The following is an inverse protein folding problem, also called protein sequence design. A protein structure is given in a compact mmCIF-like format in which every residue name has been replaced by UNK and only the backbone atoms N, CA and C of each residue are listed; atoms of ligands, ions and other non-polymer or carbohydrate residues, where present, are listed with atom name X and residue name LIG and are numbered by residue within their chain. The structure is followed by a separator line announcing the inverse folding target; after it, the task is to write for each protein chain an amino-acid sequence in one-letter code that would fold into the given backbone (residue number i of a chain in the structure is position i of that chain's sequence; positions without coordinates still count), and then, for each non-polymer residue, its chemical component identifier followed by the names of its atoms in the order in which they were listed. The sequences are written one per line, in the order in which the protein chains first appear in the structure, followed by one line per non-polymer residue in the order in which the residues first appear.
data_IF_412299684127
#
_entry.id   IF_412299684127
#
_cell.length_a   1.000
_cell.length_b   1.000
_cell.length_c   1.000
_cell.angle_alpha   90.00
_cell.angle_beta   90.00
_cell.angle_gamma   90.00
#
_symmetry.space_group_name_H-M   'P 1'
#
loop_
_entity.id
_entity.type
_entity.pdbx_description
1 polymer ?
#
# COMPACT_ATOMS: atom_id res chain seq x y z
N UNK A 1 -13.15 10.78 -3.40
CA UNK A 1 -14.19 10.41 -3.38
C UNK A 1 -14.64 9.72 -1.69
N UNK A 2 -15.11 10.31 -1.00
CA UNK A 2 -15.65 10.40 0.36
C UNK A 2 -16.44 9.11 -0.02
N UNK A 3 -16.10 7.56 0.23
CA UNK A 3 -17.48 6.62 0.27
C UNK A 3 -17.90 6.31 1.43
N UNK A 4 -18.68 7.56 1.79
CA UNK A 4 -19.74 7.34 2.59
C UNK A 4 -20.89 5.91 2.68
N UNK A 5 -20.37 5.43 3.80
CA UNK A 5 -20.93 4.03 3.97
C UNK A 5 -22.36 4.44 4.25
N UNK A 6 -23.05 3.94 3.62
CA UNK A 6 -24.66 4.41 3.76
C UNK A 6 -24.80 2.94 4.80
N UNK A 7 -25.92 3.61 6.06
CA UNK A 7 -26.27 2.39 6.72
C UNK A 7 -26.45 1.24 6.29
N UNK A 8 -27.62 1.50 4.99
CA UNK A 8 -27.77 0.61 4.31
C UNK A 8 -26.97 -0.68 3.99
N UNK A 9 -26.07 -0.48 3.62
CA UNK A 9 -24.80 -0.82 3.19
C UNK A 9 -23.93 -2.23 4.23
N UNK A 10 -23.81 -1.58 5.32
CA UNK A 10 -23.87 -2.22 6.74
C UNK A 10 -24.86 -3.37 7.38
N UNK A 11 -25.74 -3.16 7.00
CA UNK A 11 -26.90 -4.23 7.12
C UNK A 11 -26.93 -5.46 6.89
N UNK A 12 -26.52 -5.67 5.77
CA UNK A 12 -26.36 -7.27 5.22
C UNK A 12 -25.34 -7.75 6.21
N UNK A 13 -23.97 -6.97 5.99
CA UNK A 13 -22.77 -7.64 6.45
C UNK A 13 -22.65 -7.70 7.89
N UNK A 14 -23.10 -7.40 8.45
CA UNK A 14 -23.32 -7.70 9.85
C UNK A 14 -24.39 -9.11 10.48
N UNK A 15 -25.41 -8.99 9.29
CA UNK A 15 -26.43 -9.84 9.48
C UNK A 15 -25.81 -11.37 8.95
N UNK A 16 -25.33 -11.35 8.16
CA UNK A 16 -24.22 -12.65 7.93
C UNK A 16 -23.17 -12.36 8.72
N UNK A 17 -22.76 -12.02 9.31
CA UNK A 17 -21.59 -12.43 10.39
C UNK A 17 -21.94 -12.54 11.47
N UNK A 18 -23.09 -12.56 11.71
CA UNK A 18 -23.99 -12.78 12.82
C UNK A 18 -24.26 -14.65 12.79
N UNK A 19 -24.92 -14.92 11.34
CA UNK A 19 -25.19 -16.14 11.32
C UNK A 19 -24.01 -16.83 11.51
N UNK A 20 -23.03 -16.12 10.80
CA UNK A 20 -21.49 -17.10 10.51
C UNK A 20 -20.74 -17.25 11.80
N UNK A 21 -21.57 -16.77 13.35
CA UNK A 21 -20.96 -17.17 14.38
C UNK A 21 -19.78 -16.47 14.83
N UNK A 22 -19.10 -15.51 13.97
CA UNK A 22 -18.05 -15.04 13.50
C UNK A 22 -18.21 -13.70 14.65
N UNK A 23 -17.74 -13.74 16.04
CA UNK A 23 -18.31 -12.85 17.29
C UNK A 23 -16.65 -11.99 16.46
N UNK A 24 -16.59 -11.03 16.03
CA UNK A 24 -15.76 -9.62 15.39
C UNK A 24 -16.46 -8.97 16.90
N UNK A 25 -14.86 -8.23 17.11
CA UNK A 25 -15.45 -6.83 18.09
C UNK A 25 -16.42 -6.13 17.67
N UNK A 26 -16.80 -5.64 16.24
CA UNK A 26 -18.12 -4.84 15.86
C UNK A 26 -19.02 -6.04 15.84
N UNK A 27 -19.62 -6.90 16.09
CA UNK A 27 -20.56 -7.80 17.00
C UNK A 27 -20.93 -7.80 17.85
N UNK A 28 -19.76 -7.91 18.99
CA UNK A 28 -20.11 -7.26 20.48
C UNK A 28 -20.47 -6.30 20.56
N UNK A 29 -19.91 -5.39 20.26
CA UNK A 29 -20.33 -3.69 20.66
C UNK A 29 -22.19 -3.62 19.84
N UNK A 30 -22.43 -4.10 18.96
CA UNK A 30 -23.55 -3.76 18.38
C UNK A 30 -24.68 -4.60 19.31
N UNK A 31 -24.68 -5.92 19.87
CA UNK A 31 -24.49 -6.57 21.20
C UNK A 31 -25.22 -5.80 22.53
N UNK A 32 -24.11 -5.16 22.53
CA UNK A 32 -23.78 -4.42 24.13
C UNK A 32 -24.60 -3.03 23.84
N UNK A 33 -24.76 -2.30 22.45
CA UNK A 33 -25.65 -1.74 21.98
C UNK A 33 -27.10 -1.44 22.01
N UNK A 34 -27.59 -2.75 21.48
CA UNK A 34 -28.84 -3.44 21.41
C UNK A 34 -29.01 -3.90 23.17
N UNK A 35 -28.07 -4.80 23.84
CA UNK A 35 -28.98 -4.56 25.51
C UNK A 35 -29.07 -3.56 25.82
N UNK A 36 -28.31 -2.59 25.95
CA UNK A 36 -28.34 -1.55 26.76
C UNK A 36 -29.63 -0.48 26.31
N UNK A 37 -30.02 -0.02 24.71
CA UNK A 37 -31.21 -0.10 24.37
C UNK A 37 -32.07 -0.47 25.34
N UNK A 38 -32.28 -2.01 25.20
CA UNK A 38 -33.82 -2.52 25.87
C UNK A 38 -33.66 -2.51 27.46
N UNK A 39 -32.49 -2.27 27.89
CA UNK A 39 -32.28 -2.02 29.63
C UNK A 39 -33.12 -0.68 30.03
N UNK A 40 -32.90 0.57 28.76
CA UNK A 40 -33.33 1.50 29.35
C UNK A 40 -32.14 2.77 29.08
N UNK A 41 -30.46 2.59 29.26
CA UNK A 41 -29.36 2.69 29.75
C UNK A 41 -28.61 3.21 28.10
N UNK A 42 -29.30 4.49 27.69
CA UNK A 42 -29.19 4.96 26.31
C UNK A 42 -28.15 5.59 26.42
N UNK A 43 -27.81 6.26 27.49
CA UNK A 43 -26.20 7.04 27.90
C UNK A 43 -25.32 6.79 27.86
N UNK A 44 -25.21 5.78 28.41
CA UNK A 44 -24.01 4.47 28.61
C UNK A 44 -23.54 4.04 27.19
N UNK A 45 -24.68 3.49 26.39
CA UNK A 45 -24.99 2.97 24.91
C UNK A 45 -24.10 3.78 24.16
N UNK A 46 -24.68 5.20 24.17
CA UNK A 46 -24.26 6.17 23.45
C UNK A 46 -22.56 6.72 23.72
N UNK A 47 -22.21 6.36 24.82
CA UNK A 47 -20.94 6.79 25.32
C UNK A 47 -19.74 5.38 24.66
N UNK A 48 -20.18 4.49 24.57
CA UNK A 48 -19.64 2.94 24.11
C UNK A 48 -19.34 3.64 22.87
N UNK A 49 -20.40 3.71 21.65
CA UNK A 49 -20.39 3.98 20.16
C UNK A 49 -19.35 4.88 20.03
N UNK A 50 -19.40 6.36 20.79
CA UNK A 50 -18.82 6.98 20.63
C UNK A 50 -17.10 6.95 20.79
N UNK A 51 -17.02 6.12 22.05
CA UNK A 51 -15.53 6.14 22.16
C UNK A 51 -15.17 4.91 20.87
N UNK A 52 -15.70 4.07 20.47
CA UNK A 52 -15.68 2.78 19.62
C UNK A 52 -15.37 3.59 18.10
N UNK A 53 -15.62 4.62 17.75
CA UNK A 53 -15.94 5.72 16.35
C UNK A 53 -14.69 6.59 16.85
N UNK A 54 -14.45 6.69 18.03
CA UNK A 54 -12.88 7.62 17.80
C UNK A 54 -11.82 6.35 17.70
N UNK A 55 -11.55 5.33 18.39
CA UNK A 55 -10.96 4.42 18.16
C UNK A 55 -10.59 3.96 17.26
N UNK A 56 -11.66 3.98 15.88
CA UNK A 56 -11.80 3.38 14.55
C UNK A 56 -11.48 4.43 13.89
N UNK A 57 -11.72 5.66 14.03
CA UNK A 57 -11.13 6.69 13.83
C UNK A 57 -9.44 6.94 13.84
N UNK A 58 -8.84 6.72 14.67
CA UNK A 58 -8.11 7.10 15.18
C UNK A 58 -6.82 5.54 14.60
N UNK A 59 -7.13 4.22 14.34
CA UNK A 59 -6.79 3.51 13.51
C UNK A 59 -7.01 3.76 11.98
N UNK A 60 -7.90 3.89 11.59
CA UNK A 60 -8.11 4.09 10.34
C UNK A 60 -6.71 5.23 9.75
N UNK A 61 -7.02 6.74 10.79
CA UNK A 61 -5.91 7.70 10.50
C UNK A 61 -4.42 6.91 10.70
N UNK A 62 -3.90 5.88 11.85
CA UNK A 62 -2.95 5.85 11.79
C UNK A 62 -2.29 5.01 10.66
N UNK A 63 -3.32 4.09 9.88
CA UNK A 63 -2.94 3.06 9.33
C UNK A 63 -3.04 3.39 7.53
N UNK A 64 -3.39 4.61 7.56
CA UNK A 64 -3.48 5.47 6.43
C UNK A 64 -2.43 5.96 6.00
N UNK A 65 -1.49 7.24 7.62
CA UNK A 65 -0.29 8.02 7.50
C UNK A 65 0.78 6.71 7.68
N UNK A 66 0.57 5.26 7.97
CA UNK A 66 1.59 4.56 7.50
C UNK A 66 1.96 4.31 6.45
N UNK A 67 0.58 3.65 5.36
CA UNK A 67 0.59 3.66 3.83
C UNK A 67 1.06 4.66 3.57
N UNK A 68 0.76 5.91 3.55
CA UNK A 68 1.01 7.37 3.35
C UNK A 68 2.52 7.37 2.64
N UNK A 69 3.70 7.08 3.88
CA UNK A 69 4.92 6.82 3.87
C UNK A 69 5.41 6.15 2.98
N UNK A 70 4.90 4.89 2.97
CA UNK A 70 5.18 3.61 1.79
C UNK A 70 4.92 4.14 0.27
N UNK A 71 3.76 5.13 0.17
CA UNK A 71 3.53 5.81 -0.96
C UNK A 71 4.60 7.26 -1.50
N UNK A 72 4.72 7.42 -0.84
CA UNK A 72 6.13 8.51 -0.81
C UNK A 72 7.11 7.83 -1.41
N UNK A 73 7.06 7.09 -1.50
CA UNK A 73 8.60 5.59 -1.87
C UNK A 73 8.20 5.43 -3.53
N UNK A 74 6.96 5.33 -4.01
CA UNK A 74 6.36 5.02 -5.02
C UNK A 74 6.73 6.21 -6.25
N UNK A 75 6.63 8.03 -5.32
CA UNK A 75 6.79 8.81 -6.75
C UNK A 75 8.40 9.11 -6.41
N UNK A 76 9.47 7.98 -6.08
CA UNK A 76 10.59 8.01 -6.61
C UNK A 76 11.21 7.84 -8.13
N UNK A 77 9.99 7.31 -8.72
CA UNK A 77 10.38 7.18 -10.16
C UNK A 77 9.43 8.13 -11.32
N UNK A 78 9.98 8.54 -12.30
CA UNK A 78 8.89 9.70 -13.17
C UNK A 78 7.61 8.90 -13.63
N UNK A 79 6.60 9.59 -13.90
CA UNK A 79 5.24 8.90 -14.50
C UNK A 79 5.46 8.91 -16.04
N UNK A 80 6.61 9.42 -16.53
CA UNK A 80 7.05 9.53 -17.81
C UNK A 80 7.94 9.40 -18.43
N UNK A 81 8.71 8.84 -19.31
CA UNK A 81 10.22 9.02 -19.85
C UNK A 81 9.88 9.39 -21.53
N UNK A 82 11.29 9.84 -21.97
CA UNK A 82 11.24 9.95 -23.23
C UNK A 82 11.32 8.93 -24.03
N UNK A 83 10.68 8.44 -24.82
CA UNK A 83 10.90 6.78 -25.68
C UNK A 83 11.14 7.70 -27.18
N UNK A 84 12.53 6.42 -27.78
CA UNK A 84 12.37 6.47 -29.06
C UNK A 84 11.90 5.14 -29.78
N UNK A 85 10.91 5.74 -30.80
CA UNK A 85 10.08 4.80 -31.79
C UNK A 85 10.44 5.18 -32.84
N UNK A 86 10.39 4.09 -33.88
CA UNK A 86 10.84 4.24 -35.15
C UNK A 86 11.81 5.37 -35.24
N UNK A 87 12.75 6.04 -34.67
CA UNK A 87 13.22 7.24 -34.73
C UNK A 87 13.07 8.62 -34.51
N UNK A 88 11.76 8.07 -34.35
CA UNK A 88 10.74 9.57 -33.49
C UNK A 88 10.95 9.81 -31.81
N UNK A 89 11.50 10.26 -31.16
CA UNK A 89 11.00 10.90 -29.74
C UNK A 89 10.30 11.57 -29.02
N UNK A 90 9.32 10.37 -28.41
CA UNK A 90 8.04 10.89 -28.10
C UNK A 90 7.76 11.08 -26.26
N UNK A 91 7.26 11.05 -25.41
CA UNK A 91 7.10 11.81 -24.41
C UNK A 91 5.79 10.85 -23.94
N UNK A 92 6.32 9.34 -23.43
CA UNK A 92 5.11 8.51 -22.86
C UNK A 92 4.86 8.02 -21.33
N UNK A 93 3.85 7.68 -21.22
CA UNK A 93 3.39 7.60 -19.54
C UNK A 93 4.18 5.84 -19.51
N UNK A 94 4.75 5.88 -18.40
CA UNK A 94 5.31 4.70 -17.96
C UNK A 94 4.40 3.35 -18.22
N UNK A 95 2.89 3.45 -18.09
CA UNK A 95 2.32 2.39 -18.38
C UNK A 95 2.03 1.97 -19.95
N UNK A 96 2.59 2.54 -20.62
CA UNK A 96 2.37 2.56 -22.36
C UNK A 96 3.90 2.53 -22.66
N UNK A 97 4.55 1.63 -22.08
CA UNK A 97 5.98 1.83 -22.15
C UNK A 97 6.08 0.23 -22.29
N UNK A 98 6.75 -0.45 -23.44
CA UNK A 98 6.82 -2.31 -23.76
C UNK A 98 8.65 -2.29 -23.57
N UNK A 99 8.46 -3.48 -23.23
CA UNK A 99 9.87 -4.06 -23.60
C UNK A 99 10.55 -3.60 -24.66
N UNK A 100 11.99 -3.55 -24.61
CA UNK A 100 12.30 -3.10 -26.55
C UNK A 100 12.55 -1.30 -26.55
N UNK A 101 11.79 -0.94 -25.52
CA UNK A 101 11.33 0.31 -26.07
C UNK A 101 13.13 1.05 -25.83
N UNK A 102 13.51 2.28 -26.64
CA UNK A 102 14.63 3.16 -26.03
C UNK A 102 14.53 4.07 -25.24
N UNK A 103 14.71 4.18 -24.24
CA UNK A 103 14.74 5.12 -23.36
C UNK A 103 15.91 6.52 -23.24
N UNK A 104 15.57 7.41 -23.78
CA UNK A 104 16.72 8.42 -23.52
C UNK A 104 16.26 9.43 -22.42
N UNK A 105 17.88 9.41 -21.69
CA UNK A 105 17.63 9.77 -20.28
C UNK A 105 18.75 10.82 -20.21
N UNK A 106 18.27 12.24 -19.86
CA UNK A 106 19.43 13.38 -20.33
C UNK A 106 20.04 13.71 -18.63
N UNK A 107 21.06 14.44 -18.68
CA UNK A 107 21.39 14.63 -17.14
C UNK A 107 20.38 15.52 -16.29
N UNK A 108 20.79 14.84 -15.11
CA UNK A 108 19.70 15.53 -14.22
C UNK A 108 18.44 14.77 -13.81
N UNK A 109 18.19 13.95 -15.02
CA UNK A 109 16.64 13.44 -15.01
C UNK A 109 16.55 11.87 -14.19
N UNK A 110 15.80 11.38 -13.56
CA UNK A 110 15.44 10.19 -13.27
C UNK A 110 14.84 9.18 -14.06
N UNK A 111 15.96 7.71 -14.11
CA UNK A 111 15.63 6.91 -14.77
C UNK A 111 13.81 6.09 -14.30
N UNK A 112 13.25 6.20 -15.77
CA UNK A 112 11.73 5.82 -15.38
C UNK A 112 11.35 4.32 -15.52
N UNK A 113 12.14 3.24 -16.19
CA UNK A 113 12.13 1.93 -16.59
C UNK A 113 13.57 1.06 -16.48
N UNK A 114 13.20 0.16 -15.42
CA UNK A 114 14.66 -0.49 -15.31
C UNK A 114 15.24 -0.98 -16.65
N UNK A 115 16.39 -1.13 -17.44
CA UNK A 115 16.70 -1.86 -18.78
C UNK A 115 18.28 -1.45 -18.70
N UNK A 116 18.84 -1.62 -19.87
CA UNK A 116 20.40 -2.47 -20.17
C UNK A 116 20.89 -0.86 -20.94
N UNK A 117 21.38 -0.03 -20.86
CA UNK A 117 22.32 0.95 -21.04
C UNK A 117 22.68 0.18 -22.68
N UNK A 118 22.50 0.88 -23.57
CA UNK A 118 22.68 0.40 -25.57
C UNK A 118 24.04 1.41 -25.97
N UNK A 119 23.97 3.19 -25.37
CA UNK A 119 24.46 4.13 -25.48
C UNK A 119 24.75 4.95 -24.81
N UNK A 120 25.76 5.74 -24.67
CA UNK A 120 26.24 6.84 -23.43
C UNK A 120 27.21 6.23 -22.69
N UNK A 121 27.68 7.18 -21.51
CA UNK A 121 28.27 7.24 -20.45
C UNK A 121 27.77 7.68 -19.46
N UNK A 122 27.58 7.48 -18.54
CA UNK A 122 27.26 8.43 -17.14
C UNK A 122 27.28 7.88 -16.18
N UNK A 123 27.42 8.98 -15.03
CA UNK A 123 27.47 8.13 -12.80
C UNK A 123 25.88 8.26 -13.06
N UNK A 124 25.52 7.65 -12.26
CA UNK A 124 24.08 7.23 -12.01
C UNK A 124 23.85 6.70 -10.32
N UNK A 125 23.50 8.17 -10.21
CA UNK A 125 23.04 7.69 -8.33
C UNK A 125 22.09 7.12 -7.83
N UNK A 126 22.27 5.54 -7.64
CA UNK A 126 21.39 4.24 -7.19
C UNK A 126 21.03 4.87 -5.46
N UNK A 127 21.37 5.60 -4.67
CA UNK A 127 20.87 5.37 -3.21
C UNK A 127 19.61 5.50 -2.86
N UNK A 128 18.43 5.70 -4.17
CA UNK A 128 17.07 5.34 -3.72
C UNK A 128 17.10 3.71 -3.94
N UNK A 129 17.90 2.68 -4.21
CA UNK A 129 17.63 1.19 -4.65
C UNK A 129 18.77 0.62 -3.58
N UNK A 130 19.91 1.35 -3.55
CA UNK A 130 20.90 0.46 -2.75
C UNK A 130 21.25 0.79 -1.66
N UNK A 131 20.61 2.12 -1.25
CA UNK A 131 21.26 3.02 -0.16
C UNK A 131 22.32 3.39 -0.06
N UNK A 132 23.55 3.62 -1.05
CA UNK A 132 24.52 3.94 -1.69
C UNK A 132 24.77 5.24 -1.91
N UNK A 133 25.38 5.85 -1.43
CA UNK A 133 25.07 7.51 -1.80
C UNK A 133 25.91 7.97 -3.26
N UNK A 134 26.82 7.04 -3.17
CA UNK A 134 28.39 7.15 -4.26
C UNK A 134 27.38 6.80 -5.13
N UNK A 135 27.84 7.62 -6.37
CA UNK A 135 27.07 7.83 -7.79
C UNK A 135 28.22 6.40 -9.20
N UNK A 136 27.26 5.24 -9.25
CA UNK A 136 27.77 4.39 -10.28
C UNK A 136 28.28 4.63 -11.27
N UNK A 137 29.53 4.48 -12.17
CA UNK A 137 29.82 5.11 -13.24
C UNK A 137 28.80 3.86 -14.17
N UNK A 138 28.40 3.68 -15.13
CA UNK A 138 27.54 3.22 -16.33
C UNK A 138 27.60 3.53 -17.46
N UNK A 139 28.34 2.34 -18.54
CA UNK A 139 28.34 2.16 -19.81
C UNK A 139 27.43 1.17 -20.36
N UNK A 140 28.25 0.70 -21.76
CA UNK A 140 27.25 -0.14 -22.85
C UNK A 140 27.09 -1.69 -21.85
N UNK A 141 25.76 -2.17 -21.76
CA UNK A 141 25.18 -3.27 -21.37
C UNK A 141 25.83 -3.40 -19.48
N UNK A 142 25.32 -2.03 -19.15
CA UNK A 142 25.39 -2.01 -17.48
C UNK A 142 23.57 -1.96 -17.72
N UNK A 143 23.17 -2.64 -16.38
CA UNK A 143 21.92 -2.32 -15.99
C UNK A 143 21.50 -0.57 -15.21
N UNK A 144 20.48 -0.42 -15.39
CA UNK A 144 19.84 0.68 -14.52
C UNK A 144 18.68 0.86 -14.10
N UNK A 145 18.41 0.95 -13.05
CA UNK A 145 17.25 0.99 -12.08
C UNK A 145 16.17 2.11 -12.08
N UNK A 146 15.04 2.11 -11.84
CA UNK A 146 13.76 3.22 -12.04
C UNK A 146 13.91 3.04 -10.81
N UNK A 147 13.89 4.98 -10.98
CA UNK A 147 14.08 5.67 -9.89
C UNK A 147 15.18 6.08 -9.07
N UNK A 148 16.32 5.51 -10.16
CA UNK A 148 17.69 6.64 -9.92
C UNK A 148 17.88 7.77 -10.52
N UNK A 149 18.88 8.75 -10.27
CA UNK A 149 19.24 9.46 -10.74
C UNK A 149 20.40 9.50 -11.88
N UNK A 150 20.52 9.90 -12.60
CA UNK A 150 21.12 9.99 -14.01
C UNK A 150 22.16 11.28 -14.05
N UNK A 151 23.10 11.31 -13.67
CA UNK A 151 24.02 12.98 -13.12
C UNK A 151 24.44 13.83 -14.44
N UNK A 152 25.38 13.04 -15.39
CA UNK A 152 26.06 14.06 -15.96
C UNK A 152 26.23 13.77 -17.56
N UNK A 153 25.96 12.39 -18.49
CA UNK A 153 26.18 12.12 -19.85
C UNK A 153 24.40 11.58 -20.21
N UNK A 154 24.03 11.41 -21.40
CA UNK A 154 22.79 10.86 -21.55
C UNK A 154 23.16 9.43 -21.86
N UNK A 155 22.16 8.57 -21.42
CA UNK A 155 22.22 7.60 -21.22
C UNK A 155 20.80 7.03 -22.79
N UNK A 156 21.05 6.23 -23.32
CA UNK A 156 19.81 5.54 -24.04
C UNK A 156 20.05 3.86 -23.89
N UNK A 157 18.92 3.71 -22.93
CA UNK A 157 18.41 2.40 -22.29
C UNK A 157 17.36 1.99 -23.07
N UNK A 158 17.70 0.56 -23.22
CA UNK A 158 16.76 -0.38 -23.61
C UNK A 158 16.17 -0.97 -22.56
N UNK A 159 14.77 -0.68 -22.60
CA UNK A 159 14.21 -1.36 -21.42
C UNK A 159 13.68 -2.61 -21.34
N UNK A 160 13.71 -3.33 -20.68
CA UNK A 160 13.86 -4.73 -20.34
C UNK A 160 12.85 -5.42 -19.14
N UNK A 161 12.09 -4.39 -18.26
CA UNK A 161 11.00 -5.04 -17.46
C UNK A 161 9.88 -4.03 -18.06
N UNK A 162 8.96 -4.42 -17.79
CA UNK A 162 7.70 -3.98 -17.59
C UNK A 162 7.24 -2.86 -16.55
N UNK A 163 6.98 -1.96 -16.47
CA UNK A 163 6.67 -1.05 -15.16
C UNK A 163 5.88 -2.06 -13.75
N UNK A 164 5.44 -3.30 -13.90
CA UNK A 164 5.16 -3.85 -12.51
C UNK A 164 5.90 -4.33 -12.36
N UNK A 165 7.22 -4.86 -13.05
CA UNK A 165 8.09 -6.18 -12.81
C UNK A 165 9.72 -5.20 -12.48
N UNK A 166 9.77 -4.31 -12.39
CA UNK A 166 11.12 -3.06 -11.98
C UNK A 166 11.45 -3.34 -10.65
N UNK A 167 12.64 -3.14 -10.34
CA UNK A 167 12.75 -3.23 -9.10
C UNK A 167 12.40 -2.21 -8.43
N UNK A 168 12.55 -1.30 -8.55
CA UNK A 168 11.42 -0.46 -7.25
C UNK A 168 9.95 -1.21 -7.11
N UNK A 169 9.04 -1.75 -8.13
CA UNK A 169 7.88 -2.10 -7.70
C UNK A 169 7.81 -3.37 -6.73
N UNK A 170 8.69 -4.30 -7.80
CA UNK A 170 9.13 -5.72 -6.46
C UNK A 170 9.45 -4.99 -5.20
N UNK A 171 10.46 -3.90 -4.85
CA UNK A 171 10.66 -3.77 -3.30
C UNK A 171 9.18 -2.85 -2.56
N UNK A 172 8.26 -2.16 -3.40
CA UNK A 172 7.37 -1.53 -2.58
C UNK A 172 5.90 -3.37 -2.45
N UNK A 173 6.63 -3.80 -3.33
CA UNK A 173 5.46 -5.16 -2.96
C UNK A 173 5.76 -6.14 -1.84
N UNK A 174 7.13 -6.15 -1.77
CA UNK A 174 7.56 -6.66 -0.48
C UNK A 174 7.47 -6.36 0.35
N UNK A 175 7.26 -5.07 0.57
CA UNK A 175 6.94 -4.12 1.78
C UNK A 175 5.06 -4.21 2.25
N UNK A 176 4.55 -4.12 0.89
CA UNK A 176 2.93 -4.00 1.32
C UNK A 176 2.86 -5.47 1.82
N UNK A 177 3.44 -6.82 1.48
CA UNK A 177 2.93 -7.90 2.12
C UNK A 177 3.38 -7.96 3.27
N UNK A 178 4.74 -7.74 3.49
CA UNK A 178 5.63 -8.28 4.50
C UNK A 178 4.58 -6.78 5.70
N UNK A 179 3.48 -5.95 5.36
CA UNK A 179 2.87 -4.86 6.40
C UNK A 179 1.52 -5.54 6.20
N UNK A 180 0.85 -5.99 5.38
CA UNK A 180 0.09 -6.91 5.26
C UNK A 180 -0.35 -7.74 6.15
N UNK A 181 0.50 -8.70 6.65
CA UNK A 181 0.93 -9.73 7.82
C UNK A 181 0.13 -9.41 9.15
N UNK A 182 -0.73 -9.55 9.31
CA UNK A 182 -1.31 -9.28 10.50
C UNK A 182 -0.21 -9.34 11.69
N UNK A 183 0.17 -8.26 12.51
CA UNK A 183 1.00 -8.85 13.57
C UNK A 183 0.46 -9.93 14.56
N UNK A 184 1.77 -10.69 15.02
CA UNK A 184 1.45 -12.02 15.69
C UNK A 184 0.45 -12.03 16.97
N UNK A 185 0.22 -10.43 17.71
CA UNK A 185 -0.30 -10.09 19.03
C UNK A 185 -1.85 -9.72 18.22
N UNK A 186 -2.07 -9.20 17.00
CA UNK A 186 -3.53 -9.78 16.14
C UNK A 186 -4.12 -10.64 16.54
N UNK A 187 -3.56 -11.72 14.95
CA UNK A 187 -4.00 -12.64 15.59
C UNK A 187 -4.08 -13.53 16.88
N UNK A 188 -3.11 -13.46 17.87
CA UNK A 188 -3.64 -14.37 19.14
C UNK A 188 -4.83 -13.91 20.22
N UNK A 189 -5.02 -12.05 19.36
CA UNK A 189 -6.39 -11.11 20.27
C UNK A 189 -7.24 -11.74 19.38
N UNK A 190 -7.43 -11.57 18.14
CA UNK A 190 -8.64 -12.48 17.24
C UNK A 190 -9.28 -13.77 17.71
N UNK A 191 -7.87 -14.49 18.14
CA UNK A 191 -8.23 -16.21 18.13
C UNK A 191 -8.65 -16.39 19.90
N UNK A 192 -8.41 -15.50 20.87
CA UNK A 192 -8.71 -15.33 22.21
C UNK A 192 -10.17 -14.72 22.53
N UNK A 193 -10.91 -13.70 21.65
CA UNK A 193 -11.75 -12.93 21.87
C UNK A 193 -12.68 -14.46 20.88
N UNK A 194 -12.51 -15.39 19.43
CA UNK A 194 -13.51 -16.05 19.38
C UNK A 194 -13.32 -17.08 20.12
N UNK A 195 -12.73 -17.17 21.44
CA UNK A 195 -13.81 -18.58 22.37
C UNK A 195 -13.85 -17.55 23.66
N UNK A 196 -13.38 -16.53 24.06
CA UNK A 196 -13.82 -15.98 25.79
C UNK A 196 -15.25 -14.65 25.24
N UNK A 197 -15.29 -14.47 24.36
CA UNK A 197 -16.75 -14.21 23.88
C UNK A 197 -17.57 -14.24 23.84
N UNK A 198 -17.99 -15.93 23.22
CA UNK A 198 -19.20 -16.89 23.61
C UNK A 198 -19.28 -16.87 24.86
N UNK A 199 -18.19 -17.46 25.69
CA UNK A 199 -18.10 -17.85 27.23
C UNK A 199 -18.89 -17.16 27.98
N UNK A 200 -18.51 -15.77 27.68
CA UNK A 200 -18.89 -14.71 28.59
C UNK A 200 -20.41 -14.07 28.66
N UNK A 201 -20.37 -14.54 26.94
CA UNK A 201 -22.09 -14.32 26.71
C UNK A 201 -22.99 -15.17 27.83
N UNK A 202 -22.84 -17.04 27.51
CA UNK A 202 -23.55 -18.13 28.35
C UNK A 202 -23.27 -17.28 29.64
N UNK A 203 -21.99 -17.12 30.02
CA UNK A 203 -22.05 -16.68 31.51
C UNK A 203 -23.08 -16.01 32.08
N UNK A 204 -23.69 -14.60 31.32
CA UNK A 204 -24.32 -13.83 31.72
C UNK A 204 -25.74 -13.82 31.15
N UNK A 205 -25.94 -14.85 30.33
CA UNK A 205 -27.36 -15.36 30.04
C UNK A 205 -27.70 -16.24 31.20
N UNK A 206 -27.09 -16.61 32.25
CA UNK A 206 -27.20 -17.75 33.37
C UNK A 206 -27.00 -17.10 34.75
N UNK A 207 -26.76 -15.80 35.15
CA UNK A 207 -26.97 -14.94 35.72
C UNK A 207 -28.00 -14.33 36.25
#
# INVERSE_FOLDING_TARGET
EIYTLSLHDALPIWFSDLIKLDFSMESLMTIAIIGAAFIGEWAEGSIVVILFAISEALERFSMDKARQSIRSLMDIAPKEALIRRNNVEQLVSVDKIDIDDIMIIKPGQKIAMDGLVINGHSSVNQAAITGESVPVEKQLDDEVFAGTLNEEGVLEVKVTKKVTDTTIAKIIHLVEEAQGERAPAQAFVDKFAKYYTPFIIIMALLI
#
